data_IF_412284436289
#
_entry.id   IF_412284436289
#
_cell.length_a   1.000
_cell.length_b   1.000
_cell.length_c   1.000
_cell.angle_alpha   90.00
_cell.angle_beta   90.00
_cell.angle_gamma   90.00
#
_symmetry.space_group_name_H-M   'P 1'
#
loop_
_entity.id
_entity.type
_entity.pdbx_description
1 polymer ?
#
# COMPACT_ATOMS: atom_id res chain seq x y z
N UNK A 1 -5.82 4.23 12.01
CA UNK A 1 -7.29 4.60 11.53
C UNK A 1 -7.66 4.69 10.65
N UNK A 2 -7.14 5.78 9.80
CA UNK A 2 -6.93 6.50 8.09
C UNK A 2 -6.57 5.68 7.33
N UNK A 3 -5.67 4.78 7.64
CA UNK A 3 -5.36 4.04 5.89
C UNK A 3 -5.82 2.62 5.59
N UNK A 4 -6.82 2.24 7.10
CA UNK A 4 -7.66 1.34 6.61
C UNK A 4 -9.00 1.54 6.24
N UNK A 5 -9.01 2.70 5.94
CA UNK A 5 -10.43 3.30 5.52
C UNK A 5 -9.74 3.44 3.96
N UNK A 6 -8.51 4.12 3.48
CA UNK A 6 -8.24 4.30 2.09
C UNK A 6 -8.03 3.11 1.68
N UNK A 7 -7.95 1.89 1.84
CA UNK A 7 -7.76 0.37 1.27
C UNK A 7 -9.40 -0.02 0.99
N UNK A 8 -10.73 -0.24 1.99
CA UNK A 8 -11.49 0.00 2.34
C UNK A 8 -12.16 0.59 0.92
N UNK A 9 -11.41 2.35 0.99
CA UNK A 9 -12.40 2.93 0.02
C UNK A 9 -11.56 2.11 -1.63
N UNK A 10 -10.33 2.02 -1.62
CA UNK A 10 -9.48 1.62 -2.83
C UNK A 10 -10.65 0.31 -3.27
N UNK A 11 -10.86 -0.87 -2.25
CA UNK A 11 -11.79 -2.24 -2.46
C UNK A 11 -13.09 -1.93 -2.91
N UNK A 12 -13.73 -0.78 -2.22
CA UNK A 12 -15.01 -0.03 -2.70
C UNK A 12 -15.33 0.61 -3.84
N UNK A 13 -13.62 0.90 -4.47
CA UNK A 13 -14.19 1.93 -5.59
C UNK A 13 -13.82 0.78 -7.00
N UNK A 14 -12.91 -0.37 -5.84
CA UNK A 14 -13.07 -1.11 -7.33
C UNK A 14 -14.26 -2.46 -7.53
N UNK A 15 -15.07 -2.65 -6.16
CA UNK A 15 -16.21 -2.72 -6.30
C UNK A 15 -17.38 -2.29 -6.82
N UNK A 16 -17.47 -0.68 -6.81
CA UNK A 16 -18.34 0.41 -7.61
C UNK A 16 -18.12 0.17 -8.73
N UNK A 17 -16.77 0.22 -9.38
CA UNK A 17 -16.41 0.57 -11.00
C UNK A 17 -17.09 -1.20 -11.34
N UNK A 18 -16.93 -1.74 -10.90
CA UNK A 18 -17.49 -3.36 -11.30
C UNK A 18 -19.24 -3.40 -11.57
N UNK A 19 -19.69 -2.70 -10.06
CA UNK A 19 -21.00 -2.76 -10.70
C UNK A 19 -21.71 -1.63 -11.04
N UNK A 20 -20.66 -0.50 -11.48
CA UNK A 20 -20.89 0.51 -12.47
C UNK A 20 -20.95 0.79 -14.12
N UNK A 21 -19.96 -0.28 -13.77
CA UNK A 21 -19.55 -0.78 -15.72
C UNK A 21 -20.68 -2.38 -16.04
N UNK A 22 -21.49 -3.35 -15.04
CA UNK A 22 -22.13 -3.34 -15.14
C UNK A 22 -23.47 -2.46 -15.50
N UNK A 23 -24.06 -2.09 -14.72
CA UNK A 23 -25.08 -1.08 -15.10
C UNK A 23 -24.71 -0.02 -16.22
N UNK A 24 -23.82 0.25 -16.61
CA UNK A 24 -23.41 0.78 -17.93
C UNK A 24 -23.80 0.20 -19.19
N UNK A 25 -23.41 -1.43 -19.41
CA UNK A 25 -23.73 -2.24 -20.11
C UNK A 25 -25.52 -2.46 -20.37
N UNK A 26 -25.69 -1.97 -19.14
CA UNK A 26 -27.07 -2.40 -18.87
C UNK A 26 -28.07 -1.31 -19.23
N UNK A 27 -27.32 0.00 -19.52
CA UNK A 27 -28.02 1.12 -20.08
C UNK A 27 -28.17 1.16 -21.60
N UNK A 28 -27.73 0.26 -22.29
CA UNK A 28 -27.30 1.11 -23.89
C UNK A 28 -27.71 -0.47 -24.72
N UNK A 29 -28.99 -1.22 -24.66
CA UNK A 29 -29.67 -2.01 -25.36
C UNK A 29 -31.04 -1.36 -25.65
N UNK A 30 -31.18 -0.12 -26.73
CA UNK A 30 -32.42 0.32 -27.40
C UNK A 30 -33.17 -1.32 -27.54
N UNK A 31 -34.63 -1.36 -27.26
CA UNK A 31 -35.46 -2.89 -27.68
C UNK A 31 -36.31 -2.54 -28.56
N UNK A 32 -35.86 -2.16 -29.68
CA UNK A 32 -36.85 -2.95 -31.00
C UNK A 32 -37.01 -4.39 -30.93
N UNK A 33 -38.46 -4.22 -30.60
CA UNK A 33 -39.04 -6.01 -30.33
C UNK A 33 -38.91 -6.43 -31.82
N UNK A 34 -38.36 -7.48 -32.29
CA UNK A 34 -38.49 -8.33 -32.96
C UNK A 34 -38.82 -9.68 -32.71
N UNK A 35 -40.19 -10.15 -33.12
CA UNK A 35 -41.25 -10.99 -32.89
C UNK A 35 -40.83 -12.21 -34.28
N UNK A 36 -40.00 -12.91 -33.82
CA UNK A 36 -40.79 -14.35 -34.25
C UNK A 36 -39.42 -15.77 -34.06
N UNK A 37 -40.11 -16.69 -34.06
CA UNK A 37 -39.99 -18.18 -33.77
C UNK A 37 -38.63 -18.63 -33.12
N UNK A 38 -38.42 -19.05 -32.65
CA UNK A 38 -37.21 -20.35 -32.12
C UNK A 38 -36.35 -19.56 -30.52
N UNK A 39 -36.91 -19.29 -29.37
CA UNK A 39 -36.18 -17.93 -28.47
C UNK A 39 -34.65 -18.73 -28.08
N UNK A 40 -33.31 -18.58 -29.13
CA UNK A 40 -32.42 -18.58 -28.80
C UNK A 40 -32.07 -17.26 -27.78
N UNK A 41 -31.50 -17.40 -26.72
CA UNK A 41 -31.50 -15.64 -25.69
C UNK A 41 -30.53 -15.30 -26.44
N UNK A 42 -30.58 -13.61 -26.22
CA UNK A 42 -30.05 -12.89 -26.30
C UNK A 42 -28.40 -13.24 -26.13
N UNK A 43 -28.07 -13.50 -24.92
CA UNK A 43 -26.58 -13.81 -24.33
C UNK A 43 -25.97 -15.19 -25.35
N UNK A 44 -26.63 -15.95 -25.80
CA UNK A 44 -26.24 -17.26 -26.97
C UNK A 44 -26.08 -16.54 -28.26
N UNK A 45 -26.53 -15.27 -28.57
CA UNK A 45 -25.59 -14.91 -29.67
C UNK A 45 -24.47 -14.29 -29.47
N UNK A 46 -23.94 -14.24 -28.43
CA UNK A 46 -22.92 -13.37 -28.24
C UNK A 46 -21.73 -14.35 -28.55
N UNK A 47 -20.04 -14.10 -29.47
CA UNK A 47 -19.11 -14.69 -29.32
C UNK A 47 -18.57 -15.65 -27.94
N UNK A 48 -18.11 -16.78 -28.22
CA UNK A 48 -17.46 -17.28 -26.58
C UNK A 48 -16.53 -16.66 -26.07
N UNK A 49 -15.95 -15.74 -26.79
CA UNK A 49 -14.18 -14.93 -26.38
C UNK A 49 -14.92 -13.59 -25.76
N UNK A 50 -16.10 -13.47 -25.96
CA UNK A 50 -16.93 -12.21 -25.47
C UNK A 50 -17.67 -13.29 -23.94
N UNK A 51 -18.02 -13.98 -24.43
CA UNK A 51 -18.80 -14.52 -22.83
C UNK A 51 -17.44 -15.41 -21.67
N UNK A 52 -16.84 -15.65 -22.16
CA UNK A 52 -15.86 -16.19 -21.63
C UNK A 52 -15.43 -14.13 -20.26
N UNK A 53 -14.85 -13.64 -21.45
CA UNK A 53 -14.66 -12.10 -20.89
C UNK A 53 -15.71 -11.60 -19.88
N UNK A 54 -17.10 -11.99 -20.58
CA UNK A 54 -18.21 -11.64 -19.52
C UNK A 54 -18.15 -12.15 -18.03
N UNK A 55 -18.02 -13.64 -18.27
CA UNK A 55 -17.83 -14.78 -16.90
C UNK A 55 -16.62 -14.32 -16.21
N UNK A 56 -15.51 -13.84 -16.51
CA UNK A 56 -14.05 -13.91 -16.10
C UNK A 56 -14.42 -12.12 -14.98
N UNK A 57 -15.34 -11.41 -15.12
CA UNK A 57 -16.00 -10.51 -14.07
C UNK A 57 -17.41 -11.06 -12.85
N UNK A 58 -17.66 -12.20 -13.11
CA UNK A 58 -18.55 -12.95 -12.27
C UNK A 58 -17.54 -13.81 -11.33
N UNK A 59 -17.52 -13.53 -9.85
CA UNK A 59 -17.07 -14.60 -9.39
C UNK A 59 -17.10 -16.20 -9.59
N UNK A 60 -16.18 -16.82 -9.43
CA UNK A 60 -15.51 -17.85 -9.74
C UNK A 60 -16.46 -18.71 -9.36
N UNK A 61 -17.36 -18.83 -8.63
CA UNK A 61 -17.91 -19.84 -8.00
C UNK A 61 -19.59 -19.66 -8.98
N UNK A 62 -19.85 -18.71 -9.18
CA UNK A 62 -21.00 -18.46 -10.16
C UNK A 62 -20.62 -18.39 -11.73
N UNK A 63 -19.55 -17.83 -12.28
CA UNK A 63 -19.07 -18.02 -13.35
C UNK A 63 -18.75 -20.32 -13.65
N UNK A 64 -18.44 -20.94 -12.66
CA UNK A 64 -18.14 -22.04 -12.67
C UNK A 64 -20.04 -22.73 -12.67
N UNK A 65 -20.66 -22.09 -11.76
CA UNK A 65 -21.85 -23.21 -11.93
C UNK A 65 -22.29 -22.77 -13.69
N UNK A 66 -22.02 -21.71 -14.63
CA UNK A 66 -22.40 -21.81 -15.35
C UNK A 66 -22.35 -23.19 -16.72
N UNK A 67 -21.37 -23.74 -16.20
CA UNK A 67 -20.60 -24.83 -16.76
C UNK A 67 -21.41 -25.89 -17.10
N UNK A 68 -22.81 -26.03 -15.98
CA UNK A 68 -23.39 -26.85 -15.62
C UNK A 68 -25.19 -27.05 -16.82
N UNK A 69 -24.90 -25.44 -17.82
CA UNK A 69 -26.22 -25.25 -18.12
C UNK A 69 -26.34 -26.13 -19.63
N UNK A 70 -25.33 -26.22 -20.03
CA UNK A 70 -24.83 -26.64 -21.20
C UNK A 70 -23.47 -27.18 -21.77
N UNK A 71 -23.01 -27.97 -23.10
CA UNK A 71 -21.77 -28.21 -23.06
C UNK A 71 -21.17 -26.78 -23.55
N UNK A 72 -21.65 -26.11 -24.05
CA UNK A 72 -21.34 -24.97 -25.02
C UNK A 72 -20.52 -23.80 -23.86
N UNK A 73 -21.27 -24.19 -22.48
CA UNK A 73 -20.77 -22.91 -21.77
C UNK A 73 -19.76 -23.45 -20.68
N UNK A 74 -19.99 -24.68 -20.94
CA UNK A 74 -18.67 -25.51 -20.65
C UNK A 74 -17.48 -25.17 -21.07
N UNK A 75 -17.63 -25.36 -22.48
CA UNK A 75 -16.03 -24.75 -23.29
C UNK A 75 -16.16 -23.22 -23.17
N UNK A 76 -16.84 -22.27 -22.88
CA UNK A 76 -17.23 -21.09 -22.65
C UNK A 76 -16.60 -20.89 -21.68
N UNK A 77 -16.58 -21.48 -20.36
CA UNK A 77 -16.02 -21.07 -18.70
C UNK A 77 -14.53 -21.38 -19.13
N UNK A 78 -14.10 -22.64 -20.10
CA UNK A 78 -12.61 -22.54 -20.31
C UNK A 78 -11.96 -21.15 -21.00
N UNK A 79 -12.49 -20.28 -21.26
CA UNK A 79 -11.76 -18.92 -21.10
C UNK A 79 -12.03 -18.26 -20.30
N UNK A 80 -12.14 -18.62 -19.15
CA UNK A 80 -12.12 -17.88 -17.83
C UNK A 80 -10.62 -17.44 -17.59
N UNK A 81 -10.10 -16.72 -17.67
CA UNK A 81 -8.59 -16.15 -17.33
C UNK A 81 -8.17 -15.64 -15.67
N UNK A 82 -9.63 -15.39 -14.98
CA UNK A 82 -9.27 -15.01 -14.15
C UNK A 82 -9.81 -16.16 -13.08
N UNK A 83 -9.53 -16.87 -11.61
CA UNK A 83 -10.07 -17.74 -10.71
C UNK A 83 -9.90 -16.80 -9.56
N UNK A 84 -10.90 -16.71 -8.30
CA UNK A 84 -10.78 -16.40 -6.94
C UNK A 84 -10.98 -17.87 -6.37
N UNK A 85 -10.52 -17.98 -5.23
CA UNK A 85 -10.91 -18.90 -4.48
C UNK A 85 -10.12 -18.32 -3.19
N UNK A 86 -11.48 -18.44 -2.57
CA UNK A 86 -11.61 -18.16 -1.01
C UNK A 86 -12.43 -19.15 0.01
N UNK A 87 -11.68 -20.16 0.76
CA UNK A 87 -12.03 -20.82 2.26
C UNK A 87 -12.50 -20.04 3.59
N UNK A 88 -12.60 -18.76 3.51
CA UNK A 88 -13.24 -18.08 4.41
C UNK A 88 -14.69 -18.01 4.61
N UNK A 89 -15.74 -18.09 3.91
CA UNK A 89 -16.70 -18.39 3.64
C UNK A 89 -17.34 -19.58 4.46
N UNK A 90 -16.87 -20.48 4.62
CA UNK A 90 -16.78 -22.06 4.98
C UNK A 90 -16.84 -21.88 6.54
N UNK A 91 -16.29 -20.77 7.56
CA UNK A 91 -16.11 -21.00 8.68
C UNK A 91 -17.43 -19.91 9.45
N UNK A 92 -18.51 -19.40 8.42
CA UNK A 92 -19.22 -18.27 8.74
C UNK A 92 -20.51 -19.18 9.79
N UNK A 93 -20.22 -20.67 9.38
CA UNK A 93 -21.69 -21.89 9.76
C UNK A 93 -21.53 -22.63 10.84
N UNK A 94 -21.01 -22.47 12.01
CA UNK A 94 -20.96 -23.41 13.01
C UNK A 94 -20.32 -22.74 14.37
N UNK A 95 -21.16 -22.20 15.14
CA UNK A 95 -21.38 -21.26 16.38
C UNK A 95 -20.97 -22.11 17.39
N UNK A 96 -20.79 -23.57 17.34
CA UNK A 96 -20.44 -24.76 18.02
C UNK A 96 -19.79 -25.39 17.73
N UNK A 97 -17.98 -25.65 18.16
CA UNK A 97 -16.79 -26.52 18.07
C UNK A 97 -16.04 -25.92 17.45
N UNK A 98 -14.71 -25.54 17.99
CA UNK A 98 -12.96 -25.56 17.79
C UNK A 98 -12.99 -24.77 16.49
N UNK A 99 -12.44 -23.91 16.01
CA UNK A 99 -12.26 -23.42 15.11
C UNK A 99 -11.24 -24.06 14.31
N UNK A 100 -11.91 -24.91 12.89
CA UNK A 100 -10.63 -25.85 12.16
C UNK A 100 -10.09 -24.60 11.46
N UNK A 101 -8.71 -24.48 11.74
CA UNK A 101 -7.86 -24.06 11.11
C UNK A 101 -7.01 -24.37 9.80
N UNK A 102 -8.25 -25.01 8.92
CA UNK A 102 -8.02 -26.21 7.83
C UNK A 102 -9.54 -25.96 6.75
N UNK A 103 -8.42 -25.78 5.45
CA UNK A 103 -9.75 -25.54 4.50
C UNK A 103 -10.87 -27.08 4.25
N UNK A 104 -11.91 -26.68 3.91
CA UNK A 104 -13.09 -27.81 3.73
C UNK A 104 -12.69 -28.65 2.77
N UNK A 105 -13.14 -29.66 2.79
CA UNK A 105 -12.47 -30.90 1.40
C UNK A 105 -14.00 -30.20 0.54
N UNK A 106 -14.89 -29.59 0.26
CA UNK A 106 -15.79 -28.97 -0.32
C UNK A 106 -15.02 -28.00 -0.85
N UNK A 107 -14.59 -27.56 -0.18
CA UNK A 107 -13.37 -26.38 -1.03
C UNK A 107 -12.25 -26.98 -1.75
N UNK A 108 -11.25 -27.88 -1.21
CA UNK A 108 -10.86 -28.59 -2.31
C UNK A 108 -11.30 -29.30 -3.83
N UNK A 109 -12.28 -29.97 -3.31
CA UNK A 109 -12.98 -30.37 -4.69
C UNK A 109 -13.23 -29.29 -5.21
N UNK A 110 -13.95 -28.15 -5.17
CA UNK A 110 -14.16 -27.56 -5.69
C UNK A 110 -13.05 -26.92 -6.76
N UNK A 111 -12.00 -26.41 -6.00
CA UNK A 111 -10.76 -25.92 -6.62
C UNK A 111 -10.39 -26.95 -7.60
N UNK A 112 -10.11 -28.21 -7.26
CA UNK A 112 -9.83 -29.29 -7.96
C UNK A 112 -10.77 -29.31 -9.25
N UNK A 113 -11.98 -29.49 -9.19
CA UNK A 113 -13.43 -29.45 -10.27
C UNK A 113 -12.99 -28.17 -11.23
N UNK A 114 -12.52 -27.15 -10.35
CA UNK A 114 -12.74 -25.53 -11.56
C UNK A 114 -11.21 -26.05 -12.67
N UNK A 115 -10.06 -25.71 -11.98
CA UNK A 115 -8.56 -26.26 -12.33
C UNK A 115 -8.86 -27.62 -13.85
N UNK A 116 -9.93 -28.59 -13.05
CA UNK A 116 -10.11 -29.85 -14.24
C UNK A 116 -10.91 -29.07 -15.44
N UNK A 117 -12.20 -28.36 -15.28
CA UNK A 117 -12.69 -28.09 -16.07
C UNK A 117 -11.85 -26.90 -17.15
N UNK A 118 -10.78 -26.05 -16.64
CA UNK A 118 -10.22 -25.35 -17.30
C UNK A 118 -8.64 -25.79 -18.41
N UNK A 119 -9.59 -27.14 -18.17
CA UNK A 119 -8.03 -28.14 -19.16
C UNK A 119 -6.65 -27.04 -19.19
N UNK A 120 -5.99 -27.06 -20.33
CA UNK A 120 -4.95 -26.88 -20.86
C UNK A 120 -4.81 -24.91 -20.63
N UNK A 121 -5.94 -24.54 -20.30
CA UNK A 121 -6.20 -23.14 -20.93
C UNK A 121 -5.54 -22.08 -20.44
N UNK A 122 -4.73 -20.83 -20.85
CA UNK A 122 -4.44 -20.15 -19.75
C UNK A 122 -5.05 -19.66 -18.40
N UNK A 123 -4.26 -19.53 -17.39
CA UNK A 123 -4.85 -18.39 -16.48
C UNK A 123 -3.86 -17.33 -16.48
N UNK A 124 -4.68 -16.63 -16.90
CA UNK A 124 -3.85 -14.95 -16.37
C UNK A 124 -3.46 -14.66 -14.48
N UNK A 125 -4.92 -14.65 -14.07
CA UNK A 125 -4.60 -14.11 -12.80
C UNK A 125 -5.32 -15.55 -11.93
N UNK A 126 -4.72 -15.60 -10.68
CA UNK A 126 -5.19 -16.25 -9.64
C UNK A 126 -5.01 -15.44 -8.21
N UNK A 127 -6.38 -15.52 -7.67
CA UNK A 127 -6.59 -15.47 -5.90
C UNK A 127 -6.59 -16.75 -5.07
N UNK A 128 -5.83 -16.84 -4.22
CA UNK A 128 -5.99 -18.22 -4.04
C UNK A 128 -5.67 -17.73 -2.14
N UNK A 129 -6.85 -18.06 -1.09
CA UNK A 129 -6.74 -17.77 0.50
C UNK A 129 -7.62 -18.91 0.72
N UNK A 130 -6.51 -19.79 1.78
CA UNK A 130 -6.83 -20.58 2.25
C UNK A 130 -6.36 -20.94 3.80
N UNK A 131 -6.93 -21.31 4.53
CA UNK A 131 -6.00 -21.74 6.10
C UNK A 131 -6.28 -23.59 6.13
N UNK A 132 -4.39 -23.68 6.41
CA UNK A 132 -3.63 -25.14 6.64
C UNK A 132 -3.20 -25.00 7.47
N UNK A 133 -3.84 -26.36 8.27
CA UNK A 133 -3.06 -26.76 9.48
C UNK A 133 -1.53 -26.90 9.72
N UNK A 134 -0.94 -26.81 11.00
CA UNK A 134 0.41 -27.09 11.43
C UNK A 134 0.69 -27.70 11.01
N UNK A 135 0.43 -29.53 10.72
CA UNK A 135 1.71 -30.07 10.33
C UNK A 135 0.00 -30.72 9.47
N UNK A 136 -0.60 -30.45 8.31
CA UNK A 136 -1.39 -31.54 7.30
C UNK A 136 -0.82 -31.11 6.14
N UNK A 137 0.04 -31.94 5.89
CA UNK A 137 1.19 -32.66 4.94
C UNK A 137 0.25 -32.47 3.28
N UNK A 138 -0.78 -33.03 3.62
CA UNK A 138 -1.79 -33.54 2.61
C UNK A 138 -2.57 -31.64 1.63
N UNK A 139 -3.20 -31.15 3.04
CA UNK A 139 -3.22 -29.94 2.48
C UNK A 139 -2.24 -28.76 1.73
N UNK A 140 -0.74 -28.70 2.52
CA UNK A 140 0.08 -28.16 1.73
C UNK A 140 0.38 -28.62 0.53
N UNK A 141 -0.12 -30.31 0.36
CA UNK A 141 0.64 -30.96 -1.31
C UNK A 141 -0.69 -30.17 -2.33
N UNK A 142 -1.48 -30.14 -1.43
CA UNK A 142 -3.03 -29.48 -2.58
C UNK A 142 -2.56 -28.18 -2.78
N UNK A 143 -2.24 -27.48 -1.75
CA UNK A 143 -2.01 -25.96 -2.20
C UNK A 143 -0.31 -25.83 -3.02
N UNK A 144 0.50 -26.38 -2.86
CA UNK A 144 1.41 -26.78 -4.22
C UNK A 144 0.94 -27.23 -5.67
N UNK A 145 0.49 -28.23 -5.37
CA UNK A 145 -0.71 -28.72 -6.39
C UNK A 145 -1.10 -27.62 -7.33
N UNK A 146 -2.05 -26.89 -6.86
CA UNK A 146 -2.79 -25.70 -7.42
C UNK A 146 -1.85 -24.78 -7.96
N UNK A 147 -0.95 -24.17 -7.30
CA UNK A 147 -0.14 -23.45 -7.64
C UNK A 147 0.96 -23.54 -8.94
N UNK A 148 1.46 -25.12 -8.64
CA UNK A 148 2.15 -25.99 -9.66
C UNK A 148 1.45 -25.25 -11.25
N UNK A 149 0.19 -25.82 -11.03
CA UNK A 149 -1.18 -26.15 -12.13
C UNK A 149 -0.93 -24.81 -12.61
N UNK A 150 -1.25 -23.58 -11.93
CA UNK A 150 -1.75 -22.25 -12.48
C UNK A 150 0.04 -22.13 -13.09
N UNK A 151 0.70 -22.08 -12.33
CA UNK A 151 2.34 -21.76 -12.86
C UNK A 151 2.69 -22.05 -14.34
N UNK A 152 2.44 -23.50 -14.59
CA UNK A 152 2.74 -24.10 -15.75
C UNK A 152 1.66 -23.43 -16.63
N UNK A 153 0.52 -23.00 -16.66
CA UNK A 153 -0.05 -22.94 -17.43
C UNK A 153 0.01 -21.43 -18.16
N UNK A 154 1.00 -21.01 -17.00
CA UNK A 154 1.57 -19.35 -17.60
C UNK A 154 1.18 -18.53 -17.28
N UNK A 155 0.63 -18.45 -15.82
CA UNK A 155 -0.07 -17.32 -15.23
C UNK A 155 0.56 -15.53 -14.94
N UNK A 156 -0.32 -14.52 -14.96
CA UNK A 156 0.74 -13.44 -15.19
C UNK A 156 0.60 -12.81 -13.40
N UNK A 157 -0.59 -13.14 -13.00
CA UNK A 157 -0.69 -11.96 -11.43
C UNK A 157 -1.34 -13.37 -10.60
N UNK A 158 -0.22 -13.54 -9.55
CA UNK A 158 -0.46 -14.83 -8.46
C UNK A 158 -0.43 -13.80 -6.96
N UNK A 159 -1.39 -13.91 -6.57
CA UNK A 159 -1.83 -13.77 -5.52
C UNK A 159 -2.70 -14.77 -4.34
N UNK A 160 -1.53 -14.55 -2.68
CA UNK A 160 -1.73 -15.94 -1.95
C UNK A 160 -1.46 -15.72 -0.52
N UNK A 161 -3.11 -15.62 -0.32
CA UNK A 161 -3.00 -15.73 0.98
C UNK A 161 -3.80 -16.99 2.08
N UNK A 162 -2.51 -17.21 2.32
CA UNK A 162 -2.01 -18.78 2.93
C UNK A 162 -2.14 -18.41 4.18
N UNK A 163 -2.95 -18.99 5.46
CA UNK A 163 -2.37 -18.69 6.66
C UNK A 163 -2.23 -20.48 7.42
N UNK A 164 -0.91 -20.46 7.28
CA UNK A 164 -0.14 -21.53 8.17
C UNK A 164 0.52 -21.64 9.36
N UNK A 165 -0.12 -22.50 10.24
CA UNK A 165 0.29 -22.76 11.35
C UNK A 165 1.82 -23.12 11.66
N UNK A 166 2.27 -23.63 10.65
CA UNK A 166 3.39 -24.20 10.84
C UNK A 166 4.54 -23.74 9.54
N UNK A 167 5.47 -24.12 9.16
CA UNK A 167 6.34 -24.20 8.26
C UNK A 167 5.78 -24.44 6.84
N UNK A 168 5.83 -23.44 5.57
CA UNK A 168 5.16 -23.80 4.10
C UNK A 168 6.57 -23.86 3.76
N UNK A 169 6.20 -24.53 2.75
CA UNK A 169 7.08 -24.71 1.47
C UNK A 169 6.37 -24.46 0.10
N UNK A 170 6.34 -23.34 -0.82
CA UNK A 170 6.06 -22.74 -1.79
C UNK A 170 6.87 -23.91 -2.92
N UNK A 171 6.25 -24.21 -4.16
CA UNK A 171 6.45 -24.75 -5.14
C UNK A 171 7.70 -24.42 -5.94
N UNK A 172 8.72 -25.83 -6.14
CA UNK A 172 10.02 -24.56 -6.50
C UNK A 172 9.58 -23.98 -8.51
N UNK A 173 8.27 -24.38 -9.22
CA UNK A 173 8.13 -23.89 -10.09
C UNK A 173 7.76 -22.67 -9.71
N UNK A 174 6.74 -22.24 -9.04
CA UNK A 174 6.34 -20.60 -8.53
C UNK A 174 8.03 -20.10 -9.08
N UNK A 175 9.05 -19.94 -8.44
CA UNK A 175 9.83 -19.56 -8.81
C UNK A 175 11.17 -19.69 -9.39
N UNK A 176 10.82 -20.06 -10.84
CA UNK A 176 11.10 -20.54 -11.70
C UNK A 176 10.42 -20.21 -13.29
N UNK A 177 9.57 -18.89 -12.80
CA UNK A 177 7.89 -18.92 -13.47
C UNK A 177 8.65 -17.57 -14.68
N UNK A 178 8.53 -17.74 -15.68
CA UNK A 178 8.96 -16.88 -17.07
C UNK A 178 7.84 -15.72 -17.19
N UNK A 179 6.50 -16.29 -16.75
CA UNK A 179 5.31 -15.35 -17.36
C UNK A 179 4.80 -14.38 -15.79
N UNK A 180 5.25 -14.65 -14.98
CA UNK A 180 4.83 -14.02 -13.42
C UNK A 180 5.38 -12.44 -13.46
N UNK A 181 4.27 -11.55 -13.70
CA UNK A 181 4.80 -10.00 -12.99
C UNK A 181 4.34 -9.35 -12.08
N UNK A 182 3.15 -10.69 -11.58
CA UNK A 182 2.75 -9.65 -9.74
C UNK A 182 2.29 -11.00 -9.09
N UNK A 183 3.03 -10.55 -7.93
CA UNK A 183 3.40 -11.84 -6.84
C UNK A 183 2.67 -11.26 -5.66
N UNK A 184 1.95 -11.26 -5.11
CA UNK A 184 1.39 -11.51 -4.05
C UNK A 184 1.58 -12.92 -3.02
N UNK A 185 2.12 -12.74 -1.80
CA UNK A 185 2.19 -13.97 -0.68
C UNK A 185 2.08 -13.14 0.89
N UNK A 186 0.83 -13.44 1.29
CA UNK A 186 1.47 -13.36 2.55
C UNK A 186 -0.34 -13.50 3.51
N UNK A 187 -0.46 -13.62 4.56
CA UNK A 187 -1.06 -13.37 5.84
C UNK A 187 -0.65 -14.00 7.25
N UNK A 188 0.26 -13.88 7.50
CA UNK A 188 1.01 -15.07 8.56
C UNK A 188 1.48 -15.87 8.41
N UNK A 189 2.68 -16.07 7.35
CA UNK A 189 3.26 -17.30 6.89
C UNK A 189 5.05 -17.02 7.39
N UNK A 190 5.19 -18.85 7.79
CA UNK A 190 6.53 -19.29 7.99
C UNK A 190 7.01 -19.69 6.81
N UNK A 191 7.86 -18.73 5.54
CA UNK A 191 8.53 -19.72 4.67
C UNK A 191 9.39 -20.71 4.83
N UNK A 192 9.41 -21.54 4.36
CA UNK A 192 10.96 -22.45 4.22
C UNK A 192 11.86 -21.99 3.42
N UNK A 193 12.96 -22.71 3.69
CA UNK A 193 14.11 -22.30 2.90
C UNK A 193 13.19 -22.25 1.31
N UNK A 194 14.62 -20.68 0.65
CA UNK A 194 13.58 -20.70 -1.07
C UNK A 194 14.81 -21.53 -1.18
N UNK A 195 14.42 -22.07 -2.79
CA UNK A 195 15.21 -22.85 -3.28
C UNK A 195 16.29 -21.93 -3.95
N UNK A 196 17.39 -22.32 -3.48
CA UNK A 196 19.07 -21.15 -4.73
C UNK A 196 19.01 -20.78 -5.61
N UNK A 197 18.17 -21.35 -6.85
CA UNK A 197 18.06 -21.10 -8.24
C UNK A 197 16.71 -20.28 -8.53
N UNK A 198 16.46 -19.46 -7.57
CA UNK A 198 15.56 -18.41 -7.51
C UNK A 198 15.20 -17.76 -9.09
N UNK A 199 14.77 -17.68 -10.15
CA UNK A 199 14.81 -16.67 -11.71
C UNK A 199 13.40 -16.74 -11.84
N UNK A 200 13.15 -15.26 -11.69
CA UNK A 200 11.80 -14.74 -11.77
C UNK A 200 12.30 -13.35 -13.30
N UNK A 201 12.33 -14.00 -14.09
CA UNK A 201 12.88 -12.91 -15.29
C UNK A 201 12.01 -11.72 -15.77
N UNK A 202 10.90 -11.73 -15.46
CA UNK A 202 9.63 -10.88 -16.05
C UNK A 202 9.91 -9.42 -15.12
N UNK A 203 9.29 -8.63 -15.56
CA UNK A 203 8.88 -6.89 -15.00
C UNK A 203 8.04 -7.49 -13.68
N UNK A 204 8.60 -7.11 -12.41
CA UNK A 204 7.64 -7.46 -11.44
C UNK A 204 7.05 -6.65 -10.05
N UNK A 205 6.20 -6.81 -9.73
CA UNK A 205 5.78 -6.15 -8.78
C UNK A 205 5.39 -7.18 -7.75
N UNK A 206 6.60 -6.46 -6.43
CA UNK A 206 6.07 -8.11 -5.15
C UNK A 206 5.88 -7.32 -3.91
N UNK A 207 4.19 -8.05 -3.67
CA UNK A 207 3.89 -7.22 -2.29
C UNK A 207 3.82 -8.96 -1.16
N UNK A 208 4.63 -8.51 -0.09
CA UNK A 208 4.71 -9.08 0.88
C UNK A 208 3.72 -9.01 2.44
N UNK A 209 3.13 -9.87 2.52
CA UNK A 209 2.15 -9.27 3.81
C UNK A 209 2.24 -10.38 4.71
N UNK A 210 3.30 -10.12 5.59
CA UNK A 210 3.10 -10.54 7.32
C UNK A 210 3.40 -12.08 6.78
N UNK A 211 5.01 -11.97 6.17
CA UNK A 211 5.55 -13.43 5.95
C UNK A 211 6.97 -13.21 6.13
N UNK A 212 7.32 -14.64 7.51
CA UNK A 212 8.54 -14.68 7.42
C UNK A 212 9.81 -15.36 7.27
N UNK A 213 10.75 -15.20 6.31
CA UNK A 213 11.55 -15.50 5.68
C UNK A 213 13.22 -15.90 6.49
N UNK A 214 13.70 -16.81 6.56
CA UNK A 214 14.94 -17.31 7.21
C UNK A 214 15.79 -16.40 6.82
N UNK A 215 16.92 -16.24 7.52
CA UNK A 215 18.06 -14.93 7.72
C UNK A 215 18.70 -14.54 6.23
N UNK A 216 18.40 -13.59 5.42
CA UNK A 216 18.77 -13.47 3.88
C UNK A 216 18.22 -14.00 2.95
N UNK A 217 17.08 -14.70 3.19
CA UNK A 217 16.36 -15.74 1.89
C UNK A 217 15.83 -14.49 1.13
N UNK A 218 15.16 -13.28 1.71
CA UNK A 218 14.38 -12.18 0.91
C UNK A 218 15.51 -11.55 -0.06
N UNK A 219 16.39 -10.72 0.80
CA UNK A 219 17.33 -10.25 -0.18
C UNK A 219 18.41 -11.17 -1.14
N UNK A 220 18.76 -12.17 -0.64
CA UNK A 220 19.94 -12.95 -1.13
C UNK A 220 19.28 -14.37 -2.09
N UNK A 221 18.33 -14.40 -2.18
CA UNK A 221 17.50 -15.50 -2.47
C UNK A 221 16.24 -15.00 -3.74
N UNK A 222 15.44 -14.33 -2.86
CA UNK A 222 13.93 -13.94 -3.75
C UNK A 222 14.40 -12.96 -4.79
N UNK A 223 14.73 -11.38 -4.03
CA UNK A 223 15.18 -10.42 -4.26
C UNK A 223 16.61 -10.17 -5.52
N UNK A 224 17.41 -11.24 -5.16
CA UNK A 224 18.51 -11.68 -5.87
C UNK A 224 17.70 -12.37 -7.23
N UNK A 225 17.19 -13.23 -7.01
CA UNK A 225 16.69 -13.70 -8.14
C UNK A 225 15.41 -12.91 -9.43
N UNK A 226 15.04 -11.76 -9.62
CA UNK A 226 14.27 -10.81 -9.62
C UNK A 226 14.87 -9.85 -10.31
N UNK A 227 15.47 -10.20 -11.42
CA UNK A 227 16.71 -9.20 -12.52
C UNK A 227 15.57 -7.64 -12.46
N UNK A 228 14.24 -7.47 -12.75
CA UNK A 228 13.60 -6.70 -13.21
C UNK A 228 12.61 -6.26 -12.07
N UNK A 229 12.39 -6.19 -11.00
CA UNK A 229 11.63 -6.27 -9.96
C UNK A 229 11.84 -4.77 -9.90
N UNK A 230 10.63 -3.63 -9.99
CA UNK A 230 10.80 -2.45 -9.67
C UNK A 230 9.51 -2.20 -8.76
N UNK A 231 8.85 -2.23 -8.15
CA UNK A 231 7.82 -2.30 -6.76
C UNK A 231 8.33 -3.10 -5.96
N UNK A 232 8.33 -2.78 -4.83
CA UNK A 232 8.71 -3.65 -3.54
C UNK A 232 7.57 -3.33 -2.32
N UNK A 233 7.08 -3.97 -1.93
CA UNK A 233 5.79 -3.20 -0.66
C UNK A 233 5.85 -4.45 0.25
N UNK A 234 6.17 -4.62 1.06
CA UNK A 234 6.53 -5.23 2.70
C UNK A 234 5.60 -4.68 3.87
N UNK A 235 4.87 -5.39 3.83
CA UNK A 235 3.49 -4.96 5.32
C UNK A 235 4.04 -6.34 6.10
N UNK A 236 3.72 -5.56 7.35
CA UNK A 236 4.23 -7.18 8.56
C UNK A 236 3.57 -6.30 9.75
N UNK A 237 2.09 -6.65 9.99
CA UNK A 237 1.45 -5.82 10.81
C UNK A 237 0.84 -7.85 11.97
N UNK A 238 1.08 -7.11 13.46
CA UNK A 238 1.11 -7.68 14.22
C UNK A 238 1.61 -9.24 14.29
N UNK A 239 2.83 -9.56 13.29
CA UNK A 239 3.22 -10.50 13.19
C UNK A 239 4.77 -10.56 13.08
N UNK A 240 5.61 -11.52 14.15
CA UNK A 240 6.88 -11.24 14.24
C UNK A 240 7.95 -10.96 12.92
N UNK A 241 8.28 -9.85 12.58
CA UNK A 241 9.40 -9.43 11.81
C UNK A 241 10.56 -9.55 12.13
N UNK A 242 11.79 -9.58 11.31
CA UNK A 242 13.19 -9.51 11.66
C UNK A 242 13.76 -8.66 10.80
N UNK A 243 13.30 -7.41 10.77
CA UNK A 243 14.31 -6.13 9.82
C UNK A 243 15.53 -6.68 9.84
N UNK A 244 15.99 -6.70 9.17
CA UNK A 244 17.40 -6.62 9.17
C UNK A 244 18.87 -6.30 7.81
N UNK A 245 18.05 -6.10 6.58
CA UNK A 245 18.37 -5.76 5.30
C UNK A 245 17.41 -5.83 4.15
N UNK A 246 17.03 -4.83 3.86
CA UNK A 246 16.32 -5.06 1.85
C UNK A 246 17.26 -3.91 1.16
N UNK A 247 17.92 -5.30 0.61
CA UNK A 247 19.09 -4.55 -0.86
C UNK A 247 18.12 -5.21 -2.27
N UNK A 248 18.73 -4.17 -2.98
CA UNK A 248 18.25 -4.39 -4.36
C UNK A 248 18.68 -3.87 -5.32
N UNK A 249 19.24 -4.27 -6.53
CA UNK A 249 19.54 -3.24 -7.37
C UNK A 249 18.60 -2.72 -8.60
N UNK A 250 17.59 -3.27 -8.42
CA UNK A 250 16.67 -3.22 -9.98
C UNK A 250 15.29 -1.74 -9.53
N UNK A 251 15.01 -2.02 -7.61
CA UNK A 251 13.84 -1.51 -7.16
C UNK A 251 13.73 0.28 -7.47
N UNK A 252 12.85 0.27 -7.80
CA UNK A 252 12.73 1.65 -7.87
C UNK A 252 11.32 2.24 -7.18
N UNK A 253 10.40 1.71 -6.81
CA UNK A 253 9.73 1.92 -5.42
C UNK A 253 9.33 0.84 -4.21
N UNK A 254 10.04 1.54 -3.32
CA UNK A 254 9.82 1.17 -1.70
C UNK A 254 8.84 1.59 -0.60
N UNK A 255 7.73 0.31 -0.01
CA UNK A 255 6.77 0.39 0.64
C UNK A 255 7.04 -0.22 2.03
N UNK A 256 7.37 0.32 3.11
CA UNK A 256 7.70 -0.64 4.05
C UNK A 256 7.17 -0.13 5.56
N UNK A 257 5.88 -1.29 5.74
CA UNK A 257 4.74 -0.27 6.85
C UNK A 257 5.21 -1.55 8.12
N UNK A 258 5.69 -1.62 8.91
CA UNK A 258 6.37 -2.38 10.31
C UNK A 258 5.33 -2.57 11.98
N UNK A 259 4.13 -2.84 11.93
CA UNK A 259 3.37 -2.27 13.10
C UNK A 259 3.52 -4.10 13.19
N UNK A 260 4.04 -3.87 14.79
CA UNK A 260 4.35 -4.93 15.73
C UNK A 260 4.99 -4.99 16.99
N UNK A 261 3.93 -4.67 17.88
CA UNK A 261 4.25 -3.61 19.30
C UNK A 261 4.85 -4.75 20.21
N UNK A 262 5.30 -6.44 19.77
CA UNK A 262 5.67 -6.99 20.80
C UNK A 262 7.00 -7.38 20.60
N UNK A 263 7.44 -7.76 19.29
CA UNK A 263 8.56 -7.70 18.87
C UNK A 263 9.77 -6.96 19.09
N UNK A 264 10.15 -5.38 19.04
CA UNK A 264 11.10 -4.92 18.34
C UNK A 264 11.85 -4.86 20.05
N UNK A 265 12.83 -5.19 20.07
CA UNK A 265 14.34 -4.67 20.85
C UNK A 265 15.04 -4.22 20.76
N UNK A 266 15.86 -3.21 21.55
CA UNK A 266 17.03 -2.47 21.57
C UNK A 266 18.32 -3.07 20.27
N UNK A 267 17.79 -4.73 19.99
CA UNK A 267 19.46 -4.72 18.83
C UNK A 267 18.55 -4.55 17.47
N UNK A 268 17.18 -4.48 17.31
CA UNK A 268 16.80 -3.97 16.17
C UNK A 268 17.10 -3.41 15.14
N UNK A 269 18.04 -3.67 14.17
CA UNK A 269 18.33 -2.63 12.97
C UNK A 269 17.54 -2.80 11.59
N UNK A 270 17.73 -1.62 11.00
CA UNK A 270 17.53 -1.77 9.69
C UNK A 270 18.34 -0.81 8.47
N UNK A 271 18.91 -1.68 7.89
CA UNK A 271 19.58 -1.32 6.64
C UNK A 271 18.80 -0.85 5.07
N UNK A 272 19.02 -0.35 4.45
CA UNK A 272 18.64 -0.18 3.36
C UNK A 272 19.69 -0.23 2.13
N UNK A 273 19.68 -0.59 0.95
CA UNK A 273 21.03 -0.85 0.06
C UNK A 273 19.98 -0.74 -1.69
N UNK A 274 19.78 0.60 -2.07
CA UNK A 274 18.75 0.49 -2.92
C UNK A 274 19.41 1.52 -3.89
N UNK A 275 20.00 1.33 -4.78
CA UNK A 275 20.75 2.81 -5.67
C UNK A 275 19.94 2.87 -6.76
N UNK A 276 19.15 2.33 -7.42
CA UNK A 276 18.21 2.73 -8.07
C UNK A 276 17.14 3.61 -7.42
N UNK A 277 16.74 3.37 -6.20
CA UNK A 277 15.44 3.95 -5.52
C UNK A 277 14.87 4.99 -5.91
N UNK A 278 13.73 5.54 -6.04
CA UNK A 278 13.28 6.67 -6.65
C UNK A 278 11.99 7.31 -5.20
N UNK A 279 11.45 6.28 -4.92
CA UNK A 279 10.48 6.60 -4.17
C UNK A 279 10.70 5.53 -2.68
N UNK A 280 10.44 6.21 -1.68
CA UNK A 280 10.36 5.53 -0.27
C UNK A 280 9.44 5.75 0.39
N UNK A 281 8.42 4.54 0.70
CA UNK A 281 7.24 5.02 2.11
C UNK A 281 7.62 3.97 3.08
N UNK A 282 8.22 4.33 4.27
CA UNK A 282 8.99 3.97 5.81
C UNK A 282 8.11 4.39 6.64
N UNK A 283 7.37 3.36 7.30
CA UNK A 283 6.25 3.24 8.50
C UNK A 283 6.88 2.25 9.41
N UNK A 284 7.45 2.45 10.40
CA UNK A 284 7.67 1.66 11.76
C UNK A 284 8.50 2.36 13.00
N UNK A 285 8.06 1.96 14.12
CA UNK A 285 8.64 2.30 15.23
C UNK A 285 10.27 2.57 15.08
N UNK A 286 10.53 3.99 15.45
CA UNK A 286 11.93 3.81 15.28
C UNK A 286 12.91 2.93 16.34
N UNK A 287 14.26 2.61 15.06
CA UNK A 287 15.18 1.76 15.76
C UNK A 287 16.38 1.89 16.37
N UNK A 288 17.10 0.95 17.12
CA UNK A 288 18.15 1.69 17.90
C UNK A 288 19.64 1.70 16.94
N UNK A 289 19.42 1.71 15.66
CA UNK A 289 20.65 1.54 14.69
C UNK A 289 19.88 1.51 13.04
N UNK A 290 20.26 2.27 12.69
CA UNK A 290 20.69 2.03 10.68
C UNK A 290 21.56 1.87 10.01
N UNK A 291 22.15 0.80 10.33
CA UNK A 291 23.66 0.91 9.82
C UNK A 291 24.36 1.10 8.52
N UNK A 292 23.36 0.95 7.53
CA UNK A 292 23.51 1.11 6.43
C UNK A 292 22.68 1.66 5.57
N UNK A 293 22.36 2.85 4.93
CA UNK A 293 21.14 3.83 4.42
C UNK A 293 21.95 4.04 2.81
N UNK A 294 22.39 3.43 2.02
CA UNK A 294 22.54 3.37 0.75
C UNK A 294 21.32 4.13 -0.13
N UNK A 295 21.01 5.45 -0.66
CA UNK A 295 19.74 5.62 -1.36
C UNK A 295 20.14 6.82 -2.10
N UNK A 296 21.17 6.26 -3.09
CA UNK A 296 21.99 7.74 -3.95
C UNK A 296 20.67 8.21 -5.08
N UNK A 297 19.66 7.70 -5.21
CA UNK A 297 18.66 7.97 -6.11
C UNK A 297 17.59 8.39 -5.97
N UNK A 298 17.32 8.45 -4.57
CA UNK A 298 15.96 9.12 -4.00
C UNK A 298 15.42 9.87 -4.19
N UNK A 299 14.22 10.16 -4.53
CA UNK A 299 13.59 11.80 -5.07
C UNK A 299 12.65 12.23 -4.18
N UNK A 300 11.53 11.04 -3.54
CA UNK A 300 10.70 11.43 -2.76
C UNK A 300 10.75 10.10 -1.35
N UNK A 301 10.62 10.61 -0.07
CA UNK A 301 10.31 10.03 0.94
C UNK A 301 9.54 10.79 1.89
N UNK A 302 8.61 9.28 2.30
CA UNK A 302 7.75 9.60 3.18
C UNK A 302 7.87 8.39 4.70
N UNK A 303 7.95 9.08 5.42
CA UNK A 303 8.49 8.73 6.74
C UNK A 303 7.10 8.81 7.75
N UNK A 304 6.80 7.87 8.50
CA UNK A 304 5.99 7.24 9.65
C UNK A 304 6.65 6.56 10.85
N UNK A 305 7.25 7.29 11.53
CA UNK A 305 7.97 6.86 12.51
C UNK A 305 7.53 7.21 14.02
N UNK A 306 7.25 5.95 14.99
CA UNK A 306 6.99 6.42 16.09
C UNK A 306 7.46 6.05 17.12
N UNK A 307 7.41 6.31 18.96
CA UNK A 307 8.20 5.73 19.98
C UNK A 307 7.85 4.51 20.13
N UNK A 308 8.85 3.69 20.37
CA UNK A 308 8.09 2.28 20.91
C UNK A 308 8.77 2.39 22.57
N UNK A 309 8.17 1.62 23.80
CA UNK A 309 8.82 1.99 25.06
C UNK A 309 9.63 1.17 25.68
N UNK A 310 10.04 0.01 24.32
CA UNK A 310 11.00 -1.18 24.67
C UNK A 310 12.48 -0.55 24.05
N UNK A 311 12.66 0.01 23.60
CA UNK A 311 13.55 0.34 22.31
C UNK A 311 14.51 2.07 23.28
N UNK A 312 15.27 1.00 23.92
CA UNK A 312 16.12 2.72 25.08
C UNK A 312 16.90 2.96 24.57
N UNK A 313 17.61 2.67 23.41
CA UNK A 313 18.73 3.74 22.63
C UNK A 313 18.65 3.96 20.98
N UNK A 314 17.32 4.48 20.99
CA UNK A 314 16.73 5.30 19.62
C UNK A 314 18.25 6.49 19.30
N UNK A 315 18.24 5.74 17.65
CA UNK A 315 19.44 6.60 16.68
C UNK A 315 18.57 6.86 15.32
N UNK A 316 17.85 7.84 14.88
CA UNK A 316 17.58 7.97 13.41
C UNK A 316 18.72 8.26 12.53
N UNK A 317 20.04 8.95 13.21
CA UNK A 317 20.60 10.02 12.57
C UNK A 317 20.84 9.33 11.31
N UNK A 318 21.24 8.29 10.99
CA UNK A 318 21.84 7.37 9.92
C UNK A 318 20.89 7.39 8.79
N UNK A 319 19.31 7.01 9.09
CA UNK A 319 18.12 7.14 8.36
C UNK A 319 17.91 8.53 7.88
N UNK A 320 18.44 9.37 8.77
CA UNK A 320 18.30 11.07 7.82
C UNK A 320 18.88 11.47 7.09
N UNK A 321 20.48 11.05 7.76
CA UNK A 321 21.79 11.44 6.48
C UNK A 321 21.42 10.91 5.00
N UNK A 322 20.77 9.21 4.92
CA UNK A 322 20.71 8.29 3.74
C UNK A 322 19.13 8.96 3.13
N UNK A 323 18.66 9.75 3.63
CA UNK A 323 17.80 10.21 2.91
C UNK A 323 17.77 12.19 2.26
N UNK A 324 19.15 12.30 2.75
CA UNK A 324 19.15 13.90 2.76
C UNK A 324 19.31 14.48 1.58
N UNK A 325 19.19 13.68 0.22
CA UNK A 325 19.27 13.89 -0.99
C UNK A 325 18.01 14.17 -1.26
N UNK A 326 16.63 13.92 -1.38
CA UNK A 326 15.44 13.74 -1.88
C UNK A 326 15.25 15.50 -2.19
N UNK A 327 14.30 15.82 -3.64
CA UNK A 327 13.34 16.52 -3.28
C UNK A 327 11.85 16.78 -2.96
N UNK A 328 11.35 15.93 -2.42
CA UNK A 328 10.40 15.76 -1.65
C UNK A 328 10.45 15.09 -0.39
N UNK A 329 9.81 15.50 0.73
CA UNK A 329 10.05 14.53 1.85
C UNK A 329 8.41 14.75 2.49
N UNK A 330 8.04 13.75 3.21
CA UNK A 330 7.02 14.12 4.04
C UNK A 330 7.20 13.30 5.33
N UNK A 331 7.00 14.10 6.55
CA UNK A 331 6.88 13.57 7.93
C UNK A 331 5.73 13.52 8.10
N UNK A 332 5.34 12.43 8.97
CA UNK A 332 4.31 12.20 9.62
C UNK A 332 4.47 12.80 10.69
N UNK A 333 3.48 13.17 12.05
CA UNK A 333 3.58 14.05 13.76
C UNK A 333 4.38 13.10 14.14
N UNK A 334 4.57 11.73 13.87
CA UNK A 334 5.46 11.17 15.10
C UNK A 334 6.96 11.17 15.04
N UNK A 335 6.63 11.48 13.59
CA UNK A 335 8.20 11.24 12.82
C UNK A 335 9.12 12.79 13.02
N UNK A 336 8.07 13.91 13.05
CA UNK A 336 8.77 14.93 13.78
C UNK A 336 9.06 14.92 14.51
N UNK A 337 8.69 14.27 15.83
CA UNK A 337 8.56 13.80 17.20
C UNK A 337 10.33 13.39 17.39
N UNK A 338 10.17 12.21 16.73
CA UNK A 338 11.28 10.76 16.77
C UNK A 338 12.48 11.89 16.35
N UNK A 339 12.43 12.54 15.32
CA UNK A 339 13.86 12.60 14.62
C UNK A 339 14.62 14.11 15.64
N UNK A 340 13.33 15.05 16.27
CA UNK A 340 13.42 15.90 16.77
C UNK A 340 14.56 15.89 18.33
N UNK A 341 14.05 14.49 18.68
CA UNK A 341 14.70 13.87 19.86
C UNK A 341 15.64 12.61 20.17
N UNK A 342 15.94 12.39 18.37
CA UNK A 342 16.65 11.24 18.67
C UNK A 342 17.60 11.00 17.41
N UNK A 343 17.66 12.24 16.70
CA UNK A 343 18.81 12.72 15.39
C UNK A 343 19.91 13.51 16.33
N UNK A 344 20.73 12.64 16.99
CA UNK A 344 21.91 13.05 17.84
C UNK A 344 23.28 13.80 17.53
N UNK A 345 23.34 14.26 16.23
CA UNK A 345 24.13 14.85 15.53
C UNK A 345 23.86 15.95 14.66
N UNK A 346 22.22 16.25 15.03
CA UNK A 346 21.85 17.40 14.20
C UNK A 346 21.71 16.80 12.90
N UNK A 347 20.67 17.38 12.09
CA UNK A 347 20.01 17.27 10.68
C UNK A 347 21.26 17.68 9.57
N UNK A 348 21.47 17.05 8.65
CA UNK A 348 21.67 17.07 7.62
C UNK A 348 21.60 18.21 7.20
N UNK A 349 22.40 18.62 5.36
CA UNK A 349 22.01 19.31 4.98
C UNK A 349 21.05 18.75 4.02
N UNK A 350 20.27 19.40 3.34
CA UNK A 350 19.16 19.00 2.42
C UNK A 350 19.25 20.05 1.31
N UNK A 351 20.62 19.64 0.63
CA UNK A 351 20.68 20.54 -0.73
C UNK A 351 19.55 20.34 -1.80
N UNK A 352 18.76 19.57 -2.24
CA UNK A 352 17.70 19.28 -3.12
C UNK A 352 16.72 19.27 -2.75
N UNK A 353 16.43 19.94 -1.28
CA UNK A 353 14.52 19.57 -0.92
C UNK A 353 13.79 20.65 -1.40
N UNK A 354 12.74 20.65 -2.54
CA UNK A 354 11.72 21.50 -2.75
C UNK A 354 10.40 21.34 -1.97
N UNK A 355 10.15 19.88 -1.56
CA UNK A 355 9.01 20.15 -1.31
C UNK A 355 8.96 19.50 -0.18
N UNK A 356 8.26 20.17 0.94
CA UNK A 356 8.43 19.90 2.58
C UNK A 356 6.69 19.47 2.78
N UNK A 357 6.53 18.37 3.70
CA UNK A 357 5.33 18.23 4.77
C UNK A 357 5.73 17.70 5.33
N UNK A 358 4.84 18.29 6.30
CA UNK A 358 4.98 18.06 8.01
C UNK A 358 4.13 18.24 8.86
N UNK A 359 3.33 17.21 9.94
CA UNK A 359 2.35 17.55 10.47
C UNK A 359 3.33 17.32 12.15
N UNK A 360 3.12 18.02 12.49
CA UNK A 360 3.22 17.82 14.36
C UNK A 360 1.91 17.42 15.06
N UNK A 361 2.13 17.02 16.47
CA UNK A 361 1.19 17.51 17.46
C UNK A 361 1.86 18.01 18.83
N UNK A 362 2.90 18.84 18.73
CA UNK A 362 3.57 19.17 19.60
C UNK A 362 4.78 20.11 19.16
N UNK A 363 5.18 21.28 20.10
CA UNK A 363 6.32 22.41 20.15
C UNK A 363 7.37 21.53 19.27
N UNK A 364 7.91 20.58 19.45
CA UNK A 364 9.16 20.02 19.11
C UNK A 364 8.92 19.80 17.55
N UNK A 365 7.83 19.07 17.19
CA UNK A 365 7.91 19.25 15.81
C UNK A 365 7.89 20.73 14.98
N UNK A 366 7.36 21.81 15.21
CA UNK A 366 7.88 23.35 14.68
C UNK A 366 9.13 23.70 14.96
N UNK A 367 10.14 23.37 16.33
CA UNK A 367 11.54 23.13 16.33
C UNK A 367 12.36 22.71 15.13
N UNK A 368 11.54 21.17 14.81
CA UNK A 368 12.09 20.83 14.11
C UNK A 368 11.96 21.43 12.48
N UNK A 369 10.99 21.87 12.17
CA UNK A 369 10.27 22.68 10.91
C UNK A 369 11.63 24.16 10.76
N UNK A 370 12.11 24.36 11.91
CA UNK A 370 12.95 25.46 11.95
C UNK A 370 13.86 25.34 11.30
N UNK A 371 14.39 24.24 12.04
CA UNK A 371 16.26 23.63 11.77
C UNK A 371 15.80 23.22 10.34
N UNK A 372 14.81 22.54 9.71
CA UNK A 372 14.61 21.67 8.41
C UNK A 372 14.80 23.05 7.21
N UNK A 373 14.24 24.24 7.78
CA UNK A 373 14.26 25.51 6.99
C UNK A 373 15.87 26.40 7.42
N UNK A 374 16.43 25.78 7.92
CA UNK A 374 18.06 26.39 7.89
C UNK A 374 18.63 25.22 7.06
N UNK A 375 18.31 24.42 7.03
CA UNK A 375 19.19 23.04 6.03
C UNK A 375 18.73 23.35 4.94
N UNK A 376 17.52 23.73 4.24
CA UNK A 376 16.72 23.50 2.92
C UNK A 376 16.57 24.99 2.35
N UNK A 377 18.00 25.23 2.00
CA UNK A 377 18.06 26.40 1.39
C UNK A 377 17.30 26.62 -0.44
N UNK A 378 16.97 25.41 -0.96
CA UNK A 378 15.86 25.56 -1.67
C UNK A 378 14.52 25.32 -1.32
N UNK A 379 14.29 25.14 -0.85
CA UNK A 379 12.38 24.68 -0.11
C UNK A 379 11.54 26.22 -0.45
N UNK A 380 10.52 25.43 -1.67
CA UNK A 380 9.97 26.35 -2.12
C UNK A 380 8.61 25.78 -1.78
N UNK A 381 7.78 24.36 -1.12
CA UNK A 381 6.81 24.48 -0.82
C UNK A 381 6.70 23.86 0.47
N UNK A 382 6.11 23.98 0.94
CA UNK A 382 5.79 23.60 2.47
C UNK A 382 4.12 22.97 2.70
N UNK A 383 3.62 22.04 2.89
CA UNK A 383 2.83 21.53 3.51
C UNK A 383 2.34 21.00 4.89
N UNK A 384 1.48 21.64 5.61
CA UNK A 384 1.51 21.50 6.90
C UNK A 384 0.17 20.49 7.17
N UNK A 385 0.46 19.69 7.84
CA UNK A 385 -1.03 18.78 7.82
C UNK A 385 -2.37 18.81 8.86
N UNK A 386 -1.55 19.45 9.69
CA UNK A 386 -2.48 20.88 10.53
C UNK A 386 -1.69 21.68 11.74
N UNK A 387 -2.17 22.96 12.30
CA UNK A 387 -1.88 24.04 12.78
C UNK A 387 -1.50 23.86 14.06
N UNK A 388 -2.26 22.51 14.90
CA UNK A 388 -2.82 22.08 16.25
C UNK A 388 -1.30 22.64 17.12
N UNK A 389 -1.29 23.03 17.82
CA UNK A 389 -0.44 23.69 19.10
C UNK A 389 0.70 24.29 18.62
N UNK A 390 0.66 24.99 17.56
CA UNK A 390 1.44 26.08 17.23
C UNK A 390 1.17 27.51 18.38
N UNK A 391 2.33 27.35 18.68
CA UNK A 391 2.19 28.87 19.92
C UNK A 391 2.67 29.99 19.42
N UNK A 392 3.71 30.32 18.14
CA UNK A 392 4.18 31.56 17.80
C UNK A 392 5.27 31.73 18.49
N UNK A 393 6.19 30.55 19.81
CA UNK A 393 6.86 30.84 20.38
C UNK A 393 8.17 30.02 19.38
N UNK A 394 8.26 29.59 18.59
CA UNK A 394 9.11 29.21 17.42
C UNK A 394 9.15 30.18 16.27
N UNK A 395 10.27 30.90 16.65
CA UNK A 395 10.47 31.91 15.45
C UNK A 395 11.24 30.76 14.10
N UNK A 396 11.03 31.63 12.63
CA UNK A 396 11.28 30.68 11.84
C UNK A 396 12.49 31.05 11.55
N UNK A 397 13.49 30.62 10.56
CA UNK A 397 14.63 31.53 10.04
C UNK A 397 14.03 31.77 8.78
N UNK A 398 15.09 32.73 7.78
CA UNK A 398 14.67 33.38 6.82
C UNK A 398 14.84 32.17 6.03
N UNK A 399 13.86 32.28 5.13
CA UNK A 399 13.20 31.33 4.32
C UNK A 399 12.90 31.85 2.52
N UNK A 400 12.64 31.14 1.93
CA UNK A 400 12.49 30.98 0.72
C UNK A 400 11.05 30.76 0.07
N UNK A 401 10.10 30.08 0.96
CA UNK A 401 8.97 29.46 1.01
C UNK A 401 8.33 30.24 -0.05
N UNK A 402 7.84 29.78 -1.11
CA UNK A 402 6.67 30.11 -2.19
C UNK A 402 5.24 29.58 -1.65
N UNK A 403 5.37 28.64 -1.84
CA UNK A 403 3.91 27.75 -1.40
C UNK A 403 3.89 27.32 0.03
N UNK A 404 2.71 27.65 0.45
CA UNK A 404 2.24 27.23 1.52
C UNK A 404 0.89 26.40 1.77
N UNK A 405 0.65 25.30 1.96
CA UNK A 405 -0.39 24.45 2.27
C UNK A 405 -0.69 23.70 2.60
N UNK A 406 -2.18 24.30 3.55
CA UNK A 406 -2.58 23.69 4.86
C UNK A 406 -3.33 22.90 4.64
N UNK A 407 -3.27 21.71 5.95
CA UNK A 407 -4.39 20.50 5.37
C UNK A 407 -4.86 20.55 6.47
N UNK A 408 -6.52 20.25 6.33
CA UNK A 408 -7.37 19.77 7.56
C UNK A 408 -7.90 21.15 8.35
N UNK A 409 -7.85 22.08 7.81
CA UNK A 409 -8.03 23.46 8.62
C UNK A 409 -9.77 23.11 9.27
N UNK A 410 -9.70 23.17 10.78
CA UNK A 410 -11.20 23.56 11.18
C UNK A 410 -11.82 24.44 11.55
N UNK A 411 -11.24 26.19 10.81
CA UNK A 411 -12.23 27.09 11.05
C UNK A 411 -12.12 27.75 12.55
N UNK A 412 -11.40 26.93 13.70
CA UNK A 412 -11.30 27.67 14.88
C UNK A 412 -10.86 28.88 14.91
N UNK A 413 -11.20 29.54 16.17
CA UNK A 413 -10.71 30.65 16.56
C UNK A 413 -9.40 30.95 16.48
N UNK A 414 -8.69 29.81 17.42
CA UNK A 414 -7.35 29.67 17.88
C UNK A 414 -6.78 29.06 16.75
N UNK A 415 -6.76 28.49 15.66
CA UNK A 415 -6.94 28.15 14.07
C UNK A 415 -6.19 29.33 13.69
N UNK A 416 -7.05 29.90 13.31
CA UNK A 416 -7.73 31.65 12.90
C UNK A 416 -6.18 32.29 13.42
N UNK A 417 -6.02 32.69 14.76
CA UNK A 417 -4.81 33.15 15.23
C UNK A 417 -3.60 32.30 15.19
N UNK A 418 -3.82 31.05 15.50
CA UNK A 418 -2.25 30.31 14.63
C UNK A 418 -1.75 30.59 13.25
N UNK A 419 -2.68 30.66 12.49
CA UNK A 419 -2.33 30.88 10.94
C UNK A 419 -1.83 32.41 10.90
N UNK A 420 -2.61 33.24 11.08
CA UNK A 420 -2.15 34.29 11.33
C UNK A 420 -0.91 34.57 12.13
N UNK A 421 -0.55 34.72 12.79
CA UNK A 421 0.79 34.04 13.48
C UNK A 421 2.31 33.35 12.39
N UNK A 422 1.75 32.19 11.86
CA UNK A 422 2.46 31.52 11.54
C UNK A 422 2.72 31.97 10.07
N UNK A 423 1.49 32.86 9.09
CA UNK A 423 2.00 33.09 7.93
C UNK A 423 3.02 34.57 8.22
N UNK A 424 2.80 35.44 9.08
CA UNK A 424 4.37 36.30 9.40
C UNK A 424 5.55 36.03 9.53
N UNK A 425 5.58 34.87 9.50
CA UNK A 425 6.75 34.42 9.14
C UNK A 425 7.73 33.76 8.18
N UNK A 426 6.69 34.13 6.93
CA UNK A 426 6.94 33.91 5.57
C UNK A 426 6.87 34.97 5.14
N UNK A 427 7.87 35.44 4.21
CA UNK A 427 8.40 36.75 3.55
C UNK A 427 7.94 36.81 2.00
N UNK A 428 8.19 35.23 1.74
CA UNK A 428 8.32 34.85 0.42
C UNK A 428 7.11 34.33 -0.40
N UNK A 429 6.37 34.64 0.37
CA UNK A 429 4.81 33.79 -0.22
C UNK A 429 3.99 34.11 -1.86
N UNK A 430 3.93 33.33 -2.45
CA UNK A 430 3.26 33.46 -3.97
C UNK A 430 1.76 33.25 -3.55
N UNK A 431 1.96 31.54 -3.09
CA UNK A 431 0.49 30.89 -2.93
C UNK A 431 0.51 30.55 -1.74
N UNK A 432 -1.23 30.59 -0.87
CA UNK A 432 -0.98 30.11 0.29
C UNK A 432 -2.47 29.31 0.07
N UNK A 433 -2.24 27.74 -0.24
CA UNK A 433 -3.40 27.18 -0.05
C UNK A 433 -4.07 26.40 1.40
N UNK A 434 -5.59 26.81 1.32
CA UNK A 434 -5.91 25.84 2.35
C UNK A 434 -7.09 24.86 2.17
N UNK A 435 -6.89 23.30 2.84
CA UNK A 435 -7.87 22.27 2.30
C UNK A 435 -8.86 22.44 3.89
N UNK A 436 -9.93 22.85 3.99
CA UNK A 436 -11.18 23.08 5.22
C UNK A 436 -11.78 21.39 5.23
N UNK A 437 -11.24 21.12 6.53
CA UNK A 437 -11.91 20.07 6.67
C UNK A 437 -13.23 19.33 6.83
N UNK A 438 -13.71 18.26 6.20
CA UNK A 438 -15.36 18.14 5.93
C UNK A 438 -15.91 17.32 6.82
N UNK A 439 -15.54 17.86 8.18
CA UNK A 439 -16.44 17.63 8.84
C UNK A 439 -17.19 18.95 8.97
N UNK A 440 -17.55 20.31 8.14
CA UNK A 440 -18.33 21.22 8.56
C UNK A 440 -19.65 20.41 7.41
N UNK A 441 -20.31 19.83 7.61
CA UNK A 441 -21.45 19.64 7.10
C UNK A 441 -22.61 20.70 7.03
N UNK A 442 -21.91 22.11 7.48
CA UNK A 442 -22.91 23.18 7.56
C UNK A 442 -22.41 24.10 6.74
N UNK A 443 -22.84 24.40 5.63
CA UNK A 443 -22.41 25.39 3.90
C UNK A 443 -22.19 26.49 5.03
N UNK A 444 -22.94 27.43 6.08
CA UNK A 444 -23.02 28.45 7.13
C UNK A 444 -21.40 28.47 7.53
N UNK A 445 -21.35 27.48 8.31
CA UNK A 445 -19.90 27.54 8.96
C UNK A 445 -18.20 27.47 7.77
N UNK A 446 -18.69 26.30 6.91
CA UNK A 446 -18.02 26.76 5.59
C UNK A 446 -17.77 28.16 5.08
N UNK A 447 -19.08 28.78 4.91
CA UNK A 447 -19.19 30.31 4.63
C UNK A 447 -18.33 31.56 5.19
N UNK A 448 -18.66 31.33 6.63
CA UNK A 448 -18.08 32.01 7.48
C UNK A 448 -16.23 31.88 7.40
N UNK A 449 -16.13 30.91 7.65
CA UNK A 449 -14.67 30.29 7.70
C UNK A 449 -13.89 30.75 6.94
N UNK A 450 -14.63 30.89 5.08
CA UNK A 450 -14.65 31.52 4.49
C UNK A 450 -13.93 32.85 4.33
N UNK A 451 -14.87 33.58 4.71
CA UNK A 451 -15.13 34.75 5.19
C UNK A 451 -14.15 35.59 5.89
N UNK A 452 -13.67 34.80 7.05
CA UNK A 452 -12.65 34.97 8.31
C UNK A 452 -11.55 34.64 7.40
N UNK A 453 -11.03 33.71 6.69
CA UNK A 453 -9.68 33.68 5.94
C UNK A 453 -9.43 34.54 5.17
N UNK A 454 -10.63 34.79 4.17
CA UNK A 454 -10.16 35.77 3.17
C UNK A 454 -10.17 37.82 3.96
N UNK A 455 -10.80 37.74 5.25
CA UNK A 455 -10.69 38.59 5.78
C UNK A 455 -9.32 38.95 7.14
N UNK A 456 -8.54 37.99 7.15
CA UNK A 456 -7.28 37.52 7.70
C UNK A 456 -6.47 38.00 7.14
N UNK A 457 -6.48 37.94 5.39
CA UNK A 457 -5.54 37.85 4.81
C UNK A 457 -5.01 39.10 3.80
N UNK A 458 -6.35 39.62 4.08
CA UNK A 458 -5.95 41.23 3.22
C UNK A 458 -5.28 42.02 4.04
N UNK A 459 -4.39 41.74 4.95
CA UNK A 459 -3.47 42.94 5.85
C UNK A 459 -2.49 41.82 6.19
N UNK A 460 -2.33 40.72 6.62
CA UNK A 460 -0.89 40.03 6.50
C UNK A 460 -0.13 39.35 5.55
N UNK A 461 -0.45 39.32 3.87
CA UNK A 461 0.25 38.66 3.08
C UNK A 461 1.08 40.08 2.02
N UNK A 462 2.24 39.45 1.45
CA UNK A 462 2.21 39.65 0.24
C UNK A 462 1.60 40.45 -0.54
N UNK A 463 2.13 41.81 -1.24
CA UNK A 463 0.76 42.38 -2.43
C UNK A 463 0.49 41.85 -3.66
N UNK A 464 1.30 40.34 -4.14
CA UNK A 464 1.97 39.28 -4.94
C UNK A 464 1.01 38.22 -4.59
N UNK A 465 0.47 37.82 -3.40
CA UNK A 465 0.23 36.54 -3.01
C UNK A 465 -1.32 36.13 -3.59
N UNK A 466 -1.75 35.15 -3.77
CA UNK A 466 -2.65 34.52 -4.12
C UNK A 466 -2.95 33.49 -3.43
N UNK A 467 -4.17 33.53 -3.00
CA UNK A 467 -4.94 32.95 -1.97
C UNK A 467 -6.35 31.68 -2.80
N UNK A 468 -5.97 30.69 -2.24
CA UNK A 468 -6.79 29.65 -2.60
C UNK A 468 -7.03 28.77 -1.54
N UNK A 469 -8.78 28.70 -1.41
CA UNK A 469 -9.59 27.85 -0.44
C UNK A 469 -9.99 26.51 -1.10
N UNK A 470 -10.10 25.08 -0.48
CA UNK A 470 -10.44 23.86 -1.29
C UNK A 470 -11.63 23.62 -0.10
#
# INVERSE_FOLDING_TARGET
TTNAINFWNWFVRVESAQTTASEALLISMDAKRFKTSCSRDAISWLPDEVLGKILSLLPTKQAASTSLLSRNWRDVFRLVDCLDFDDSLSHAAREDKQVRYVFSESFEGFVDRTLALQYDYPIKILSLKCHVGADDERQKACVARWISNVVWRGVFELYLSIKDQGVHFLPPLLFASKTLVKLTIGTQLYLGKLPSYVSLPSRKFLFIDSVFFEYGDLCCVLLAGCPLLEELSVHHINFFATPHTISSTTVKKLSVHYDSPDDVDSLCHMSFDLPKLVYLEYSHCALGEYPQVNLPSLVEAKLDLWLERRVNRLDVTDLIIGIRNVQTLHLSPGSADVIYLHCKYGLPVFDNLVNLSLGSKNNRGWKLLADLLKQSTKLETLIVKDLNRYTGDVSMPPNKVKVLHILGYRGTSDELKQLKSFLGEFKCLELVQVDVAIAAEDDGIMLQTKRDLMMLLGVSLPSKCHFKVT
#
